data_IF_439453650783
#
_entry.id   IF_439453650783
#
_cell.length_a   1.000
_cell.length_b   1.000
_cell.length_c   1.000
_cell.angle_alpha   90.00
_cell.angle_beta   90.00
_cell.angle_gamma   90.00
#
_symmetry.space_group_name_H-M   'P 1'
#
loop_
_entity.id
_entity.type
_entity.pdbx_description
1 polymer ?
#
# COMPACT_ATOMS: atom_id res chain seq x y z
N UNK A 1 -24.36 10.28 -14.27
CA UNK A 1 -23.39 11.70 -14.70
C UNK A 1 -23.39 11.86 -13.22
N UNK A 2 -21.74 11.76 -13.03
CA UNK A 2 -21.01 11.58 -12.15
C UNK A 2 -20.20 13.29 -11.45
N UNK A 3 -21.17 14.01 -10.96
CA UNK A 3 -20.62 15.02 -10.68
C UNK A 3 -19.81 15.05 -9.25
N UNK A 4 -19.45 13.67 -8.79
CA UNK A 4 -18.73 13.79 -7.48
C UNK A 4 -17.23 13.62 -7.73
N UNK A 5 -16.29 13.17 -8.45
CA UNK A 5 -15.13 13.50 -9.18
C UNK A 5 -14.66 14.52 -8.89
N UNK A 6 -15.21 15.70 -9.77
CA UNK A 6 -14.52 17.03 -9.52
C UNK A 6 -14.65 17.71 -8.19
N UNK A 7 -15.60 17.52 -7.76
CA UNK A 7 -16.27 17.77 -6.08
C UNK A 7 -14.84 16.86 -5.26
N UNK A 8 -14.00 15.99 -5.62
CA UNK A 8 -13.27 15.33 -4.60
C UNK A 8 -11.93 15.80 -5.03
N UNK A 9 -11.54 16.07 -5.96
CA UNK A 9 -10.33 16.72 -6.29
C UNK A 9 -10.40 18.00 -5.44
N UNK A 10 -11.87 19.31 -5.45
CA UNK A 10 -11.68 20.60 -5.74
C UNK A 10 -11.80 20.23 -3.48
N UNK A 11 -11.96 19.68 -2.45
CA UNK A 11 -12.15 19.19 -1.30
C UNK A 11 -10.98 18.68 -1.17
N UNK A 12 -9.81 18.40 -1.73
CA UNK A 12 -8.23 17.89 -1.29
C UNK A 12 -7.43 19.28 -1.51
N UNK A 13 -8.14 19.61 -2.38
CA UNK A 13 -7.25 21.40 -2.92
C UNK A 13 -7.31 22.37 -1.41
N UNK A 14 -8.72 22.15 -0.85
CA UNK A 14 -8.64 23.30 0.35
C UNK A 14 -8.53 22.56 1.59
N UNK A 15 -8.33 20.87 1.73
CA UNK A 15 -7.45 20.73 2.97
C UNK A 15 -6.24 21.10 2.84
N UNK A 16 -5.52 20.31 1.61
CA UNK A 16 -3.82 21.26 1.54
C UNK A 16 -3.92 22.65 1.68
N UNK A 17 -4.44 23.35 1.08
CA UNK A 17 -4.47 24.65 1.32
C UNK A 17 -3.55 25.20 3.21
N UNK A 18 -4.74 24.42 4.17
CA UNK A 18 -4.15 24.58 6.04
C UNK A 18 -2.90 23.84 5.20
N UNK A 19 -1.85 22.94 5.23
CA UNK A 19 -0.71 22.73 4.98
C UNK A 19 0.25 23.44 4.49
N UNK A 20 0.05 23.84 3.29
CA UNK A 20 1.32 24.49 2.67
C UNK A 20 1.44 25.84 3.14
N UNK A 21 1.33 26.73 4.29
CA UNK A 21 1.77 27.61 4.41
C UNK A 21 3.25 28.10 5.06
N UNK A 22 3.51 26.45 5.18
CA UNK A 22 4.82 26.43 5.45
C UNK A 22 6.07 26.64 4.56
N UNK A 23 6.27 26.12 3.53
CA UNK A 23 7.21 26.47 2.94
C UNK A 23 7.30 27.41 1.29
N UNK A 24 7.48 29.01 1.55
CA UNK A 24 7.83 29.67 1.14
C UNK A 24 9.31 30.01 1.30
N UNK A 25 10.65 29.43 0.40
CA UNK A 25 11.92 29.70 0.30
C UNK A 25 11.97 30.44 -1.44
N UNK A 26 12.17 32.18 -0.81
CA UNK A 26 13.05 32.57 -2.07
C UNK A 26 14.16 31.98 -2.60
N UNK A 27 13.85 32.19 -4.13
CA UNK A 27 15.11 33.31 -5.49
C UNK A 27 14.77 33.31 -6.55
N UNK A 28 14.85 34.50 -6.15
CA UNK A 28 14.82 35.54 -7.13
C UNK A 28 16.42 35.80 -8.14
N UNK A 29 16.53 35.14 -9.43
CA UNK A 29 17.30 36.08 -10.07
C UNK A 29 17.48 36.00 -12.09
N UNK A 30 17.25 37.07 -12.17
CA UNK A 30 17.31 36.85 -13.75
C UNK A 30 18.31 36.58 -14.30
N UNK A 31 18.16 36.02 -15.74
CA UNK A 31 18.99 36.05 -16.55
C UNK A 31 18.39 36.05 -18.07
N UNK A 32 17.91 37.04 -18.66
CA UNK A 32 17.70 37.16 -20.60
C UNK A 32 18.85 36.63 -21.14
N UNK A 33 18.99 35.64 -21.57
CA UNK A 33 19.54 35.67 -22.72
C UNK A 33 19.30 34.91 -24.14
N UNK A 34 19.33 35.56 -25.01
CA UNK A 34 18.65 35.93 -26.53
C UNK A 34 19.25 34.56 -27.19
N UNK A 35 18.95 33.72 -27.44
CA UNK A 35 19.76 33.04 -28.70
C UNK A 35 18.43 32.48 -29.89
N UNK A 36 18.70 33.25 -30.88
CA UNK A 36 18.53 33.19 -32.52
C UNK A 36 17.70 31.80 -32.83
N UNK A 37 16.78 32.19 -33.54
CA UNK A 37 16.20 31.12 -34.49
C UNK A 37 17.13 30.00 -35.52
N UNK A 38 16.90 28.98 -35.29
CA UNK A 38 16.97 28.05 -36.60
C UNK A 38 15.57 27.43 -36.52
N UNK A 39 14.74 27.23 -37.58
CA UNK A 39 13.84 26.75 -37.87
C UNK A 39 14.50 25.12 -38.93
N UNK A 40 14.01 23.97 -38.36
CA UNK A 40 14.14 22.65 -39.04
C UNK A 40 14.26 21.45 -37.68
N UNK A 41 12.74 21.63 -37.12
CA UNK A 41 12.83 20.61 -36.27
C UNK A 41 11.45 19.78 -35.52
N UNK A 42 10.19 20.52 -36.22
CA UNK A 42 8.99 20.27 -36.19
C UNK A 42 8.22 18.80 -36.49
N UNK A 43 9.00 18.30 -37.02
CA UNK A 43 8.23 16.70 -37.67
C UNK A 43 8.83 15.46 -36.65
N UNK A 44 9.63 15.56 -35.71
CA UNK A 44 10.46 14.86 -34.91
C UNK A 44 9.67 14.99 -33.26
N UNK A 45 9.51 16.07 -33.34
CA UNK A 45 8.48 15.93 -31.51
C UNK A 45 7.58 15.81 -31.59
N UNK A 46 6.68 15.90 -32.51
CA UNK A 46 5.13 15.12 -32.43
C UNK A 46 5.26 13.91 -32.24
N UNK A 47 6.21 13.04 -32.88
CA UNK A 47 6.09 11.58 -32.72
C UNK A 47 6.84 11.25 -31.46
N UNK A 48 6.96 12.26 -30.66
CA UNK A 48 7.76 11.87 -28.86
C UNK A 48 6.49 11.88 -28.01
N UNK A 49 5.99 10.93 -27.55
CA UNK A 49 4.96 11.11 -26.26
C UNK A 49 5.14 11.70 -25.59
N UNK A 50 4.10 12.13 -24.26
CA UNK A 50 3.87 13.60 -23.31
C UNK A 50 5.34 12.67 -22.71
N UNK A 51 5.45 11.16 -21.95
CA UNK A 51 7.40 11.02 -21.40
C UNK A 51 8.34 11.46 -22.32
N UNK A 52 8.43 11.60 -23.43
CA UNK A 52 9.70 11.81 -24.11
C UNK A 52 9.96 13.55 -24.34
N UNK A 53 9.17 13.90 -23.89
CA UNK A 53 9.26 15.81 -23.55
C UNK A 53 9.79 15.79 -21.86
N UNK A 54 9.65 15.23 -21.45
CA UNK A 54 10.40 15.24 -20.07
C UNK A 54 11.52 15.14 -19.62
N UNK A 55 12.58 15.32 -19.20
CA UNK A 55 13.52 15.17 -18.34
C UNK A 55 13.76 14.08 -17.57
N UNK A 56 14.59 13.33 -17.00
CA UNK A 56 14.61 12.30 -15.66
C UNK A 56 14.48 13.33 -14.47
N UNK A 57 14.66 14.22 -14.30
CA UNK A 57 14.80 14.82 -13.41
C UNK A 57 13.72 15.45 -12.94
N UNK A 58 12.56 16.12 -13.63
CA UNK A 58 11.29 15.92 -13.72
C UNK A 58 10.43 15.03 -13.56
N UNK A 59 10.68 13.22 -14.16
CA UNK A 59 10.04 12.36 -14.10
C UNK A 59 10.11 11.99 -12.49
N UNK A 60 11.39 11.54 -12.34
CA UNK A 60 11.77 11.30 -10.25
C UNK A 60 11.00 12.64 -9.64
N UNK A 61 11.07 14.07 -9.49
CA UNK A 61 10.15 14.88 -9.04
C UNK A 61 8.76 14.75 -9.01
N UNK A 62 8.49 14.69 -9.92
CA UNK A 62 6.72 14.49 -10.53
C UNK A 62 5.86 13.05 -10.55
N UNK A 63 6.87 12.25 -10.51
CA UNK A 63 6.32 10.97 -10.31
C UNK A 63 6.65 9.58 -9.55
N UNK A 64 7.49 9.97 -8.70
CA UNK A 64 8.98 9.65 -7.74
C UNK A 64 8.77 7.87 -8.61
N UNK A 65 9.11 8.21 -9.70
CA UNK A 65 9.61 7.14 -11.05
C UNK A 65 10.78 7.20 -12.03
N UNK A 66 11.18 6.29 -12.35
CA UNK A 66 12.48 6.33 -12.98
C UNK A 66 11.40 6.06 -14.77
N UNK A 67 12.10 6.57 -15.87
CA UNK A 67 11.81 6.90 -17.41
C UNK A 67 11.47 5.46 -17.84
N UNK A 68 12.11 3.96 -17.00
CA UNK A 68 12.25 3.11 -17.60
C UNK A 68 10.97 2.52 -16.96
N UNK A 69 10.50 2.52 -15.91
CA UNK A 69 9.77 2.21 -14.84
C UNK A 69 7.99 2.90 -15.81
N UNK A 70 7.99 4.27 -15.70
CA UNK A 70 6.91 5.09 -16.70
C UNK A 70 6.57 4.20 -17.62
N UNK A 71 7.19 3.88 -18.75
CA UNK A 71 7.66 3.43 -19.97
C UNK A 71 6.85 1.80 -20.30
N UNK A 72 7.40 1.24 -18.97
CA UNK A 72 6.70 0.24 -18.95
C UNK A 72 4.91 0.13 -18.34
N UNK A 73 5.16 1.12 -17.52
CA UNK A 73 3.55 1.06 -16.98
C UNK A 73 2.46 1.46 -18.08
N UNK A 74 3.27 2.88 -18.90
CA UNK A 74 2.37 3.43 -20.18
C UNK A 74 1.73 2.12 -21.10
N UNK A 75 2.96 1.15 -21.31
CA UNK A 75 2.80 0.23 -22.44
C UNK A 75 2.11 -0.79 -21.98
N UNK A 76 2.21 -0.98 -20.84
CA UNK A 76 1.23 -2.47 -20.01
C UNK A 76 -0.25 -1.96 -19.54
N UNK A 77 -0.25 -0.48 -19.18
CA UNK A 77 -1.67 -0.52 -18.69
C UNK A 77 -2.70 -0.01 -20.40
N UNK A 78 -2.17 0.67 -21.15
CA UNK A 78 -2.29 1.07 -22.56
C UNK A 78 -2.91 0.07 -22.98
N UNK A 79 -1.99 -1.24 -22.95
CA UNK A 79 -1.86 -2.74 -23.65
C UNK A 79 -3.45 -3.21 -22.88
N UNK A 80 -3.66 -2.97 -21.66
CA UNK A 80 -4.65 -3.43 -21.06
C UNK A 80 -6.02 -3.36 -21.62
N UNK A 81 -6.11 -1.55 -21.11
CA UNK A 81 -7.22 -1.02 -21.59
C UNK A 81 -8.07 -1.16 -23.45
N UNK A 82 -6.53 -1.58 -24.30
CA UNK A 82 -7.12 -1.73 -25.71
C UNK A 82 -8.30 -3.19 -25.60
N UNK A 83 -7.91 -4.38 -24.56
CA UNK A 83 -8.58 -5.48 -24.66
C UNK A 83 -9.59 -5.68 -24.16
N UNK A 84 -9.81 -4.72 -23.31
CA UNK A 84 -11.71 -4.46 -22.56
C UNK A 84 -12.16 -3.68 -23.06
N UNK A 85 -12.36 -2.71 -24.30
CA UNK A 85 -13.08 -2.53 -25.29
C UNK A 85 -13.65 -1.09 -24.55
N UNK A 86 -12.60 -0.36 -24.10
CA UNK A 86 -12.64 0.62 -23.39
C UNK A 86 -12.62 1.93 -23.82
N UNK A 87 -13.41 2.41 -23.86
CA UNK A 87 -14.29 4.14 -24.93
C UNK A 87 -13.40 5.19 -23.53
N UNK A 88 -12.61 6.06 -23.61
CA UNK A 88 -12.15 7.06 -22.63
C UNK A 88 -13.62 8.02 -22.48
N UNK A 89 -14.09 8.35 -22.14
CA UNK A 89 -14.89 9.54 -21.33
C UNK A 89 -14.86 10.74 -22.77
N UNK A 90 -13.81 11.13 -23.05
CA UNK A 90 -13.60 12.05 -23.82
C UNK A 90 -12.29 11.64 -24.56
N UNK A 91 -12.91 12.06 -25.69
CA UNK A 91 -12.22 11.46 -27.05
C UNK A 91 -10.53 12.60 -27.26
N UNK A 92 -10.71 13.36 -26.69
CA UNK A 92 -9.05 14.26 -26.70
C UNK A 92 -8.43 13.85 -25.67
N UNK A 93 -8.90 13.14 -24.52
CA UNK A 93 -7.72 12.74 -23.98
C UNK A 93 -7.07 11.04 -23.63
N UNK A 94 -5.57 11.34 -23.61
CA UNK A 94 -4.61 10.73 -24.38
C UNK A 94 -4.62 9.51 -23.00
N UNK A 95 -4.09 8.43 -23.25
CA UNK A 95 -4.21 7.34 -22.08
C UNK A 95 -2.97 7.44 -21.30
N UNK A 96 -2.05 7.67 -22.15
CA UNK A 96 -0.30 8.32 -21.12
C UNK A 96 -0.54 9.11 -20.19
N UNK A 97 -1.67 10.50 -20.90
CA UNK A 97 -2.04 11.81 -19.98
C UNK A 97 -2.40 11.26 -18.75
N UNK A 98 -3.60 10.37 -18.58
CA UNK A 98 -4.38 9.64 -17.37
C UNK A 98 -3.50 8.98 -16.76
N UNK A 99 -3.00 8.26 -17.37
CA UNK A 99 -1.63 7.70 -16.63
C UNK A 99 -0.56 8.04 -15.34
N UNK A 100 -0.16 9.37 -16.08
CA UNK A 100 0.83 9.93 -16.18
C UNK A 100 -0.14 11.10 -14.61
N UNK A 101 -1.24 11.52 -14.82
CA UNK A 101 -2.24 12.10 -13.84
C UNK A 101 -2.40 11.50 -12.79
N UNK A 102 -2.19 10.03 -12.82
CA UNK A 102 -3.12 8.91 -11.84
C UNK A 102 -1.70 8.66 -10.68
N UNK A 103 -0.55 8.62 -11.56
CA UNK A 103 1.14 8.68 -11.11
C UNK A 103 1.66 9.33 -10.10
N UNK A 104 1.14 10.97 -10.38
CA UNK A 104 1.06 12.11 -9.91
C UNK A 104 0.14 12.11 -8.51
N UNK A 105 -1.11 11.85 -8.83
CA UNK A 105 -1.82 11.77 -7.69
C UNK A 105 -1.08 11.32 -6.82
N UNK A 106 -0.78 9.62 -6.81
CA UNK A 106 -0.52 8.64 -6.26
C UNK A 106 0.39 9.38 -5.38
N UNK A 107 1.71 9.98 -6.02
CA UNK A 107 2.92 10.67 -5.35
C UNK A 107 2.88 11.34 -4.42
N UNK A 108 1.84 12.28 -4.40
CA UNK A 108 1.62 13.51 -4.13
C UNK A 108 0.63 14.08 -3.01
N UNK A 109 -0.74 13.15 -3.26
CA UNK A 109 -1.70 12.85 -2.96
C UNK A 109 -3.04 14.09 -3.54
N UNK A 110 -2.34 14.70 -3.96
CA UNK A 110 -3.73 15.57 -4.87
C UNK A 110 -3.19 15.84 -6.65
N UNK A 111 -3.77 16.48 -7.67
CA UNK A 111 -2.92 16.61 -8.71
C UNK A 111 -3.37 18.29 -8.95
N UNK A 112 -2.56 19.28 -8.86
CA UNK A 112 -2.13 20.65 -9.20
C UNK A 112 -2.96 21.06 -10.66
N UNK A 113 -3.68 22.47 -11.09
CA UNK A 113 -3.71 22.84 -12.35
C UNK A 113 -2.68 22.79 -12.78
N UNK A 114 -1.67 23.00 -12.64
CA UNK A 114 -0.29 23.65 -13.74
C UNK A 114 -0.22 22.19 -14.26
N UNK A 115 0.05 20.83 -13.42
CA UNK A 115 0.24 19.21 -13.73
C UNK A 115 -0.92 19.08 -15.21
N UNK A 116 -2.01 18.78 -14.61
CA UNK A 116 -3.25 18.74 -15.10
C UNK A 116 -3.32 19.44 -16.99
N UNK A 117 -3.01 20.87 -17.05
CA UNK A 117 -2.52 21.81 -17.93
C UNK A 117 -1.50 21.23 -19.07
N UNK A 118 -0.35 20.78 -18.43
CA UNK A 118 1.09 20.23 -18.91
C UNK A 118 0.63 19.06 -19.75
N UNK A 119 -0.03 17.81 -18.85
CA UNK A 119 -0.47 16.73 -19.33
C UNK A 119 -2.12 17.21 -20.60
N UNK A 120 -2.50 18.40 -20.62
CA UNK A 120 -3.75 18.49 -22.12
C UNK A 120 -4.91 18.42 -21.23
N UNK A 121 -5.14 18.18 -19.80
CA UNK A 121 -6.42 17.23 -19.51
C UNK A 121 -7.02 18.61 -18.36
N UNK A 122 -8.52 18.71 -18.54
CA UNK A 122 -9.13 18.91 -17.92
C UNK A 122 -9.61 18.73 -16.22
N UNK A 123 -9.92 19.35 -15.58
CA UNK A 123 -9.93 18.89 -14.19
C UNK A 123 -10.87 17.43 -13.99
N UNK A 124 -11.87 17.27 -14.99
CA UNK A 124 -12.89 16.17 -15.15
C UNK A 124 -12.40 15.06 -15.37
N UNK A 125 -11.69 15.43 -16.64
CA UNK A 125 -10.88 14.36 -17.22
C UNK A 125 -10.16 13.65 -16.27
N UNK A 126 -9.18 14.62 -16.12
CA UNK A 126 -7.95 13.92 -15.07
C UNK A 126 -8.67 13.24 -13.63
N UNK A 127 -9.64 13.59 -12.85
CA UNK A 127 -10.45 12.86 -12.48
C UNK A 127 -10.97 11.71 -12.69
N UNK A 128 -11.54 11.05 -13.36
CA UNK A 128 -11.95 10.40 -14.39
C UNK A 128 -10.77 8.95 -14.83
N UNK A 129 -9.89 9.93 -15.05
CA UNK A 129 -8.75 8.62 -15.32
C UNK A 129 -8.18 8.56 -14.24
N UNK A 130 -7.52 9.29 -12.88
CA UNK A 130 -7.44 8.66 -11.76
C UNK A 130 -8.19 7.68 -11.64
N UNK A 131 -9.51 7.85 -11.25
CA UNK A 131 -10.73 6.81 -11.27
C UNK A 131 -10.17 5.49 -11.78
N UNK A 132 -10.19 5.51 -13.21
CA UNK A 132 -9.96 4.81 -14.48
C UNK A 132 -8.99 3.34 -14.28
N UNK A 133 -7.25 4.63 -14.32
CA UNK A 133 -6.12 4.06 -14.45
C UNK A 133 -6.08 3.05 -12.85
N UNK A 134 -6.90 3.89 -11.54
CA UNK A 134 -6.50 3.20 -10.25
C UNK A 134 -7.12 2.08 -10.15
N UNK A 135 -8.87 1.49 -10.72
CA UNK A 135 -9.07 0.19 -11.15
C UNK A 135 -8.29 -0.67 -12.02
N UNK A 136 -7.95 -0.12 -12.96
CA UNK A 136 -6.58 -0.97 -14.03
C UNK A 136 -5.80 -1.76 -13.12
N UNK A 137 -5.13 -0.72 -12.21
CA UNK A 137 -3.97 -1.02 -11.77
C UNK A 137 -3.90 -1.90 -10.76
N UNK A 138 -5.65 -1.75 -9.87
CA UNK A 138 -6.39 -2.64 -9.53
C UNK A 138 -6.46 -3.97 -9.69
N UNK A 139 -7.04 -4.41 -10.59
CA UNK A 139 -7.43 -5.13 -11.53
C UNK A 139 -6.48 -6.38 -12.03
N UNK A 140 -5.00 -5.36 -11.97
CA UNK A 140 -4.02 -6.37 -12.46
C UNK A 140 -3.04 -7.10 -11.17
N UNK A 141 -3.75 -6.48 -9.57
CA UNK A 141 -3.21 -7.09 -8.65
C UNK A 141 -2.66 -8.57 -8.65
N UNK A 142 -3.28 -9.22 -9.03
CA UNK A 142 -3.02 -10.98 -9.04
C UNK A 142 -2.22 -11.01 -10.10
N UNK A 143 -1.52 -9.91 -11.09
CA UNK A 143 0.03 -10.54 -11.99
C UNK A 143 1.14 -9.76 -11.08
N UNK A 144 1.26 -9.11 -9.73
CA UNK A 144 1.86 -8.73 -9.24
C UNK A 144 2.51 -8.30 -8.10
N UNK A 145 1.19 -8.75 -7.46
CA UNK A 145 0.96 -9.21 -6.01
C UNK A 145 0.51 -10.63 -6.10
N UNK A 146 1.48 -11.41 -5.32
CA UNK A 146 1.36 -13.02 -5.20
C UNK A 146 1.73 -13.72 -4.28
N UNK A 147 0.77 -14.28 -3.58
CA UNK A 147 1.85 -15.05 -2.51
C UNK A 147 2.45 -16.79 -2.88
N UNK A 148 3.50 -17.02 -2.28
CA UNK A 148 4.34 -18.12 -3.06
C UNK A 148 3.57 -19.21 -2.94
N UNK A 149 3.44 -19.62 -4.15
CA UNK A 149 2.40 -21.02 -4.36
C UNK A 149 3.23 -22.08 -4.44
N UNK A 150 4.13 -22.43 -4.93
CA UNK A 150 5.07 -23.94 -4.59
C UNK A 150 5.78 -23.94 -3.46
N UNK A 151 6.26 -24.92 -3.43
CA UNK A 151 6.86 -25.29 -1.65
C UNK A 151 7.69 -24.79 -1.75
N UNK A 152 8.74 -24.48 -2.92
CA UNK A 152 10.24 -23.92 -3.28
C UNK A 152 10.20 -22.75 -3.09
N UNK A 153 9.21 -22.05 -3.36
CA UNK A 153 9.22 -20.74 -3.51
C UNK A 153 8.87 -19.93 -1.59
N UNK A 154 7.60 -20.91 -1.42
CA UNK A 154 7.38 -20.41 0.06
C UNK A 154 8.87 -21.11 1.17
N UNK A 155 9.76 -21.95 0.87
CA UNK A 155 10.75 -21.80 1.56
C UNK A 155 11.85 -20.97 0.84
N UNK A 156 12.07 -20.71 -0.11
CA UNK A 156 13.00 -19.42 -0.26
C UNK A 156 12.61 -18.36 0.38
N UNK A 157 11.26 -17.58 0.64
CA UNK A 157 10.87 -16.71 1.87
C UNK A 157 11.17 -17.39 2.89
N UNK A 158 10.67 -18.14 3.70
CA UNK A 158 10.79 -18.32 5.03
C UNK A 158 12.40 -18.31 5.54
N UNK A 159 13.32 -18.92 4.20
CA UNK A 159 14.79 -18.53 4.60
C UNK A 159 15.17 -17.89 4.71
N UNK A 160 14.85 -16.64 4.06
CA UNK A 160 15.37 -14.98 4.55
C UNK A 160 14.50 -14.87 5.62
N UNK A 161 12.81 -14.88 6.44
CA UNK A 161 12.83 -14.30 7.65
C UNK A 161 13.77 -15.36 8.39
N UNK A 162 14.06 -16.60 8.23
CA UNK A 162 14.65 -17.15 9.11
C UNK A 162 15.92 -17.17 9.58
N UNK A 163 16.69 -16.06 8.92
CA UNK A 163 18.41 -15.85 8.92
C UNK A 163 17.77 -14.19 9.11
N UNK A 164 17.30 -13.31 9.68
CA UNK A 164 16.83 -12.51 10.49
C UNK A 164 16.47 -12.61 11.78
N UNK A 165 15.60 -13.96 12.19
CA UNK A 165 15.02 -13.92 12.89
C UNK A 165 15.05 -15.09 13.81
N UNK A 166 15.52 -16.21 12.74
CA UNK A 166 15.79 -17.35 13.60
C UNK A 166 14.28 -18.34 13.38
N UNK A 167 13.40 -17.53 13.39
CA UNK A 167 11.97 -18.21 13.47
C UNK A 167 11.92 -19.26 12.11
N UNK A 168 11.87 -20.68 12.35
CA UNK A 168 11.64 -21.16 10.58
C UNK A 168 10.35 -21.35 10.04
N UNK A 169 9.76 -21.37 8.62
CA UNK A 169 8.16 -21.84 8.29
C UNK A 169 7.68 -20.40 8.11
N UNK A 170 8.61 -19.06 8.68
CA UNK A 170 7.37 -17.69 8.35
C UNK A 170 7.58 -17.32 6.57
N UNK A 171 6.42 -17.46 6.33
CA UNK A 171 6.31 -16.78 4.70
C UNK A 171 5.50 -15.73 4.40
N UNK A 172 5.42 -15.02 5.36
CA UNK A 172 4.80 -13.80 5.72
C UNK A 172 4.49 -12.69 6.94
N UNK A 173 4.30 -11.48 6.94
CA UNK A 173 3.91 -10.62 8.22
C UNK A 173 2.57 -10.22 7.49
N UNK A 174 2.01 -10.67 8.12
CA UNK A 174 0.53 -9.60 8.26
C UNK A 174 0.57 -8.66 9.02
N UNK A 175 0.02 -7.80 8.33
CA UNK A 175 -0.20 -6.21 9.02
C UNK A 175 -1.18 -5.26 8.77
N UNK A 176 -2.14 -4.16 9.02
CA UNK A 176 -2.95 -3.17 8.59
C UNK A 176 -2.58 -2.09 8.36
N UNK A 177 -2.74 -1.61 6.92
CA UNK A 177 -2.37 -0.52 6.32
C UNK A 177 -3.83 0.53 6.76
N UNK A 178 -3.62 1.99 7.60
CA UNK A 178 -4.47 2.53 7.60
C UNK A 178 -4.48 4.37 7.20
N UNK A 179 -5.20 3.91 5.92
CA UNK A 179 -5.49 5.45 5.26
C UNK A 179 -5.99 6.15 5.68
N UNK A 180 -6.01 7.88 6.51
CA UNK A 180 -6.71 8.89 6.96
C UNK A 180 -8.08 8.84 5.94
N UNK A 181 -9.28 9.27 6.72
CA UNK A 181 -10.66 9.32 5.66
C UNK A 181 -11.46 10.65 6.82
N UNK A 182 -12.41 11.36 5.91
CA UNK A 182 -13.00 11.93 6.57
C UNK A 182 -14.42 11.13 6.59
N UNK A 183 -14.65 10.59 8.01
CA UNK A 183 -16.15 9.61 7.59
C UNK A 183 -17.44 10.73 7.50
N UNK A 184 -18.39 9.78 6.71
CA UNK A 184 -19.92 10.47 6.17
C UNK A 184 -20.48 11.77 7.36
N UNK A 185 -21.06 12.29 7.18
CA UNK A 185 -21.54 13.64 8.25
C UNK A 185 -22.99 12.61 8.48
N UNK A 186 -22.86 11.92 9.95
CA UNK A 186 -23.92 11.17 10.30
C UNK A 186 -24.41 11.93 11.59
N UNK A 187 -26.14 11.62 11.41
CA UNK A 187 -26.35 12.05 12.78
C UNK A 187 -26.50 11.12 13.73
N UNK A 188 -25.68 9.96 13.56
CA UNK A 188 -25.65 8.87 14.85
C UNK A 188 -24.60 8.84 15.26
N UNK A 189 -24.11 8.58 16.52
CA UNK A 189 -22.71 8.75 16.70
C UNK A 189 -21.96 7.10 16.38
N UNK A 190 -22.94 5.92 16.16
CA UNK A 190 -22.51 5.06 15.83
C UNK A 190 -21.69 4.62 14.62
N UNK A 191 -21.72 5.97 13.62
CA UNK A 191 -21.06 5.09 12.57
C UNK A 191 -19.79 5.97 12.46
N UNK A 192 -19.69 6.91 13.08
CA UNK A 192 -18.39 7.51 13.26
C UNK A 192 -17.50 6.79 14.38
N UNK A 193 -18.07 5.90 15.08
CA UNK A 193 -16.85 5.12 15.76
C UNK A 193 -16.54 3.54 14.83
N UNK A 194 -17.34 3.70 13.23
CA UNK A 194 -16.43 2.49 12.80
C UNK A 194 -15.41 2.67 11.80
N UNK A 195 -15.08 4.00 11.48
CA UNK A 195 -13.69 4.30 11.35
C UNK A 195 -12.82 4.52 11.92
N UNK A 196 -13.05 5.16 13.53
CA UNK A 196 -11.94 4.73 14.77
C UNK A 196 -10.99 4.01 14.75
N UNK A 197 -9.94 4.03 14.54
CA UNK A 197 -8.47 3.02 14.63
C UNK A 197 -8.56 3.37 15.61
N UNK A 198 -7.43 2.23 16.45
CA UNK A 198 -6.72 1.98 17.52
C UNK A 198 -5.69 3.45 18.25
N UNK A 199 -5.23 4.19 17.00
CA UNK A 199 -4.52 5.36 16.81
C UNK A 199 -5.23 6.57 17.24
N UNK A 200 -6.69 6.26 16.97
CA UNK A 200 -7.24 7.56 17.70
C UNK A 200 -7.60 8.79 16.24
N UNK A 201 -7.32 7.88 15.38
CA UNK A 201 -8.21 8.74 13.89
C UNK A 201 -8.74 7.90 13.25
N UNK A 202 -9.87 8.58 11.95
CA UNK A 202 -10.89 8.44 11.82
C UNK A 202 -9.88 7.89 10.01
N UNK A 203 -10.37 6.48 10.05
CA UNK A 203 -9.61 5.71 8.60
C UNK A 203 -9.68 4.77 7.76
N UNK A 204 -9.72 3.72 6.36
CA UNK A 204 -10.11 2.81 6.30
C UNK A 204 -9.07 2.03 6.64
N UNK A 205 -9.05 0.51 6.46
CA UNK A 205 -7.98 -0.50 6.46
C UNK A 205 -7.58 -1.16 5.77
N UNK A 206 -7.09 -1.40 4.92
CA UNK A 206 -6.43 -2.21 3.91
C UNK A 206 -5.47 -3.74 4.59
N UNK A 207 -5.98 -4.71 4.66
CA UNK A 207 -5.01 -5.95 4.98
C UNK A 207 -3.74 -6.08 4.09
N UNK A 208 -2.92 -6.32 4.48
CA UNK A 208 -1.17 -6.29 3.62
C UNK A 208 -0.36 -7.49 4.09
N UNK A 209 0.21 -8.69 3.56
CA UNK A 209 1.55 -9.52 4.00
C UNK A 209 2.39 -9.35 2.94
N UNK A 210 3.51 -8.92 4.00
CA UNK A 210 4.51 -8.76 2.83
C UNK A 210 5.66 -9.98 3.38
N UNK A 211 6.99 -9.90 2.44
CA UNK A 211 8.28 -10.73 2.48
C UNK A 211 8.99 -10.28 3.80
N UNK A 212 10.12 -10.78 2.96
CA UNK A 212 11.20 -9.88 4.39
C UNK A 212 12.18 -9.07 3.61
N UNK A 213 12.09 -9.03 2.02
CA UNK A 213 12.70 -7.77 1.25
C UNK A 213 11.56 -6.76 0.96
N UNK A 214 10.14 -6.30 1.77
CA UNK A 214 9.37 -5.64 2.29
C UNK A 214 8.35 -5.86 0.53
N UNK A 215 8.49 -6.92 -0.21
CA UNK A 215 7.42 -7.03 -1.57
C UNK A 215 5.96 -7.66 -0.61
N UNK A 216 5.23 -6.79 -1.21
CA UNK A 216 3.74 -7.50 -0.81
C UNK A 216 3.56 -8.48 -1.28
N UNK A 217 2.62 -9.41 -0.62
CA UNK A 217 2.54 -11.09 -1.09
C UNK A 217 1.08 -11.12 -1.35
N UNK A 218 0.11 -10.33 -0.48
CA UNK A 218 -1.21 -10.26 -0.68
C UNK A 218 -1.65 -8.69 0.03
N UNK A 219 -2.66 -8.61 -0.84
CA UNK A 219 -3.49 -7.36 -0.38
C UNK A 219 -5.34 -7.72 -0.43
N UNK A 220 -5.60 -7.64 0.89
CA UNK A 220 -7.31 -7.91 0.70
C UNK A 220 -7.92 -7.19 1.77
N UNK A 221 -8.91 -6.98 1.90
CA UNK A 221 -10.25 -6.54 2.74
C UNK A 221 -10.27 -5.38 3.38
N UNK A 222 -10.26 -4.37 2.49
CA UNK A 222 -10.96 -2.91 2.53
C UNK A 222 -12.08 -2.75 3.13
N UNK A 223 -11.47 -1.94 4.56
CA UNK A 223 -12.74 -1.89 5.45
C UNK A 223 -12.82 -0.66 6.48
N UNK A 224 -13.51 -0.21 7.33
CA UNK A 224 -13.77 0.96 7.92
C UNK A 224 -12.79 0.78 9.22
N UNK A 225 -11.70 1.60 9.58
CA UNK A 225 -10.78 1.36 10.37
C UNK A 225 -10.25 0.81 11.54
N UNK A 226 -11.81 1.07 12.26
CA UNK A 226 -12.06 0.49 13.69
C UNK A 226 -12.47 -1.11 13.91
N UNK A 227 -12.50 -1.70 12.66
CA UNK A 227 -13.03 -3.14 12.48
C UNK A 227 -12.03 -4.04 13.05
N UNK A 228 -12.13 -4.92 13.91
CA UNK A 228 -11.57 -5.94 14.33
C UNK A 228 -10.33 -6.55 13.66
N UNK A 229 -8.69 -6.66 13.31
CA UNK A 229 -8.07 -7.22 12.68
C UNK A 229 -8.51 -8.66 12.72
N UNK A 230 -8.94 -9.17 13.57
CA UNK A 230 -9.54 -10.99 13.43
C UNK A 230 -10.62 -11.29 12.43
N UNK A 231 -11.44 -10.11 12.83
CA UNK A 231 -12.33 -10.32 11.60
C UNK A 231 -12.16 -10.09 10.54
N UNK A 232 -11.19 -8.78 10.04
CA UNK A 232 -10.54 -9.10 8.45
C UNK A 232 -9.75 -10.13 8.28
N UNK A 233 -9.25 -10.47 9.21
CA UNK A 233 -8.09 -11.72 9.13
C UNK A 233 -9.03 -12.86 8.45
N UNK A 234 -10.07 -13.76 9.36
CA UNK A 234 -10.96 -14.16 9.33
C UNK A 234 -12.20 -14.47 7.56
N UNK A 235 -12.20 -13.21 7.62
CA UNK A 235 -12.78 -13.18 6.03
C UNK A 235 -11.98 -12.84 4.87
N UNK A 236 -10.86 -13.37 4.68
CA UNK A 236 -9.73 -12.85 3.66
C UNK A 236 -9.75 -14.05 2.68
N UNK A 237 -9.34 -14.19 1.78
CA UNK A 237 -8.86 -15.50 0.74
C UNK A 237 -7.73 -16.23 1.33
N UNK A 238 -6.85 -15.28 1.86
CA UNK A 238 -5.89 -16.20 2.02
C UNK A 238 -5.62 -17.13 3.03
N UNK A 239 -6.86 -16.39 4.31
CA UNK A 239 -7.16 -17.00 5.34
C UNK A 239 -7.70 -18.80 5.32
N UNK A 240 -8.66 -18.22 4.07
CA UNK A 240 -9.11 -19.55 3.44
C UNK A 240 -7.77 -20.41 3.13
N UNK A 241 -7.11 -20.07 2.53
CA UNK A 241 -6.31 -21.15 1.77
C UNK A 241 -5.30 -21.91 2.95
N UNK A 242 -5.15 -20.90 3.71
CA UNK A 242 -4.48 -20.94 5.14
C UNK A 242 -5.21 -22.76 5.87
N UNK A 243 -6.45 -22.27 6.26
CA UNK A 243 -7.54 -23.43 7.04
C UNK A 243 -7.59 -24.79 6.01
N UNK A 244 -7.51 -24.39 4.19
CA UNK A 244 -8.20 -25.61 3.85
C UNK A 244 -6.15 -26.38 3.37
N UNK A 245 -4.90 -25.85 4.35
CA UNK A 245 -3.75 -26.57 4.05
C UNK A 245 -2.81 -26.44 2.72
N UNK A 246 -3.70 -25.80 1.71
CA UNK A 246 -2.63 -24.97 0.37
C UNK A 246 -1.42 -24.54 0.94
N UNK A 247 -0.81 -23.97 1.73
CA UNK A 247 0.26 -23.32 2.33
C UNK A 247 1.49 -24.44 2.99
N UNK A 248 0.84 -25.80 3.49
CA UNK A 248 1.31 -26.80 4.08
C UNK A 248 1.65 -26.20 5.72
N UNK A 249 2.97 -26.83 6.04
CA UNK A 249 3.21 -26.32 7.30
C UNK A 249 3.96 -24.86 7.37
N UNK A 250 3.24 -24.26 7.17
CA UNK A 250 4.05 -22.64 7.26
C UNK A 250 3.08 -21.37 7.79
N UNK A 251 3.66 -20.51 8.66
CA UNK A 251 3.71 -19.62 9.56
C UNK A 251 3.46 -18.06 8.78
N UNK A 252 2.31 -17.48 9.58
CA UNK A 252 2.36 -16.11 9.28
C UNK A 252 2.99 -15.54 10.68
N UNK A 253 3.22 -14.27 10.52
CA UNK A 253 3.48 -13.58 11.76
C UNK A 253 2.64 -12.62 11.71
N UNK A 254 1.90 -12.06 13.13
CA UNK A 254 0.77 -11.54 13.15
C UNK A 254 0.76 -10.57 14.44
N UNK A 255 0.56 -9.14 14.54
CA UNK A 255 0.41 -8.89 15.68
C UNK A 255 -0.51 -9.10 17.11
N UNK A 256 -0.63 -8.41 18.10
CA UNK A 256 -1.73 -9.04 19.29
C UNK A 256 -3.20 -9.01 18.58
N UNK A 257 -3.50 -7.97 17.68
CA UNK A 257 -4.87 -8.25 17.39
C UNK A 257 -5.24 -9.30 16.76
N UNK A 258 -4.67 -10.10 16.33
CA UNK A 258 -4.76 -11.86 15.68
C UNK A 258 -4.70 -12.77 16.33
N UNK A 259 -5.74 -13.86 16.41
CA UNK A 259 -6.00 -15.38 17.14
C UNK A 259 -4.21 -15.85 16.72
N UNK A 260 -3.87 -16.36 17.91
CA UNK A 260 -2.74 -17.48 17.62
C UNK A 260 -3.47 -18.98 17.42
N UNK A 261 -2.79 -19.36 15.86
CA UNK A 261 -3.84 -20.51 15.63
C UNK A 261 -2.15 -21.67 15.19
N UNK A 262 -2.84 -22.65 14.38
CA UNK A 262 -1.26 -23.31 13.80
C UNK A 262 -0.93 -22.57 12.39
N UNK A 263 -1.39 -21.72 11.59
CA UNK A 263 -0.57 -20.78 10.66
C UNK A 263 -0.60 -19.48 11.09
N UNK A 264 -0.45 -19.23 12.09
CA UNK A 264 -0.18 -17.45 13.04
C UNK A 264 0.04 -17.82 13.95
N UNK A 265 1.69 -17.00 14.35
CA UNK A 265 2.42 -16.79 15.14
C UNK A 265 2.13 -15.72 15.89
N UNK A 266 1.88 -15.28 17.05
CA UNK A 266 1.59 -14.44 17.47
C UNK A 266 2.48 -13.59 19.05
N UNK A 267 3.05 -12.46 19.49
CA UNK A 267 3.56 -13.14 20.43
C UNK A 267 2.97 -13.22 22.02
N UNK A 268 3.90 -14.07 22.89
CA UNK A 268 3.51 -14.82 23.98
C UNK A 268 3.58 -13.90 24.82
N UNK A 269 2.06 -13.71 25.34
CA UNK A 269 2.02 -13.14 26.60
C UNK A 269 2.63 -12.82 27.74
N UNK A 270 3.10 -12.46 29.04
CA UNK A 270 4.07 -12.30 30.10
C UNK A 270 3.31 -13.45 30.99
N UNK A 271 2.15 -13.26 30.98
CA UNK A 271 1.53 -13.87 32.00
C UNK A 271 1.48 -15.16 31.92
N UNK A 272 2.10 -15.75 30.29
CA UNK A 272 2.18 -17.49 30.19
C UNK A 272 3.21 -18.12 29.87
N UNK A 273 4.05 -17.34 29.97
CA UNK A 273 5.26 -17.78 30.21
C UNK A 273 6.70 -17.09 30.67
N UNK A 274 7.56 -17.22 31.33
CA UNK A 274 8.48 -16.44 32.16
C UNK A 274 9.88 -16.89 31.69
N UNK A 275 9.85 -18.06 30.74
CA UNK A 275 11.16 -18.41 30.02
C UNK A 275 12.04 -17.57 29.66
N UNK A 276 12.97 -17.72 29.09
CA UNK A 276 14.29 -17.02 28.26
C UNK A 276 13.61 -17.15 27.22
N UNK A 277 13.37 -18.28 26.72
CA UNK A 277 12.55 -18.83 25.08
C UNK A 277 11.78 -18.03 24.91
N UNK A 278 10.77 -17.81 25.74
CA UNK A 278 9.65 -17.04 25.56
C UNK A 278 9.98 -15.60 25.24
N UNK A 279 10.96 -15.05 25.58
CA UNK A 279 11.40 -13.43 25.53
C UNK A 279 12.25 -13.56 24.10
N UNK A 280 13.06 -14.26 24.06
CA UNK A 280 13.69 -14.49 22.73
C UNK A 280 13.05 -14.38 21.48
N UNK A 281 11.71 -15.48 21.11
CA UNK A 281 11.11 -15.50 20.88
C UNK A 281 10.05 -14.39 20.38
N UNK A 282 9.93 -13.53 21.48
CA UNK A 282 8.89 -12.19 21.51
C UNK A 282 10.17 -10.87 20.91
N UNK A 283 11.35 -11.12 21.07
CA UNK A 283 12.24 -10.06 20.14
C UNK A 283 12.18 -10.82 18.72
N UNK A 284 12.60 -11.52 18.69
CA UNK A 284 12.61 -12.20 16.81
C UNK A 284 11.33 -11.62 16.55
N UNK A 285 10.00 -12.07 17.01
CA UNK A 285 8.47 -11.77 16.83
C UNK A 285 8.52 -10.43 16.19
N UNK A 286 9.10 -9.30 17.30
CA UNK A 286 9.54 -7.76 17.45
C UNK A 286 9.64 -7.28 16.19
N UNK A 287 11.00 -8.08 16.06
CA UNK A 287 12.11 -7.38 14.81
C UNK A 287 10.81 -8.19 13.29
N UNK A 288 10.45 -8.78 13.31
CA UNK A 288 9.86 -9.10 11.78
C UNK A 288 7.82 -8.40 11.78
N UNK A 289 7.68 -8.08 13.08
CA UNK A 289 6.39 -6.93 12.65
C UNK A 289 6.64 -5.49 12.24
N UNK A 290 8.45 -5.39 13.12
CA UNK A 290 8.83 -3.89 12.66
C UNK A 290 9.41 -3.90 11.15
N UNK A 291 9.53 -5.28 10.64
CA UNK A 291 9.95 -5.06 8.90
C UNK A 291 8.67 -4.73 8.22
N UNK A 292 7.60 -5.64 8.40
CA UNK A 292 6.37 -5.16 8.02
C UNK A 292 5.42 -3.46 8.21
N UNK A 293 5.86 -3.22 9.62
CA UNK A 293 5.77 -1.61 9.60
C UNK A 293 6.85 -0.54 8.46
N UNK A 294 7.89 -1.23 8.18
CA UNK A 294 9.20 -0.26 7.43
C UNK A 294 7.94 -0.28 6.38
N UNK A 295 7.43 -1.94 5.50
CA UNK A 295 6.62 -1.93 4.49
C UNK A 295 5.71 -0.79 4.27
N UNK A 296 4.96 -1.07 5.26
CA UNK A 296 3.46 0.57 5.56
C UNK A 296 4.48 1.78 5.23
N UNK A 297 5.75 2.35 5.89
CA UNK A 297 6.13 3.30 5.93
C UNK A 297 6.80 3.73 4.53
N UNK A 298 7.23 2.79 3.53
CA UNK A 298 7.53 2.87 2.47
C UNK A 298 6.53 2.99 1.27
N UNK A 299 5.44 2.43 1.64
CA UNK A 299 4.35 2.52 0.86
C UNK A 299 3.52 3.89 0.74
N UNK A 300 3.76 4.75 2.11
CA UNK A 300 3.00 6.04 2.49
C UNK A 300 4.17 6.80 2.27
N UNK A 301 5.57 6.51 2.05
CA UNK A 301 6.43 7.89 1.62
C UNK A 301 6.38 7.59 0.24
N UNK A 302 6.45 6.53 -0.79
CA UNK A 302 6.05 7.04 -2.18
C UNK A 302 5.00 7.37 -2.57
N UNK A 303 3.42 6.87 -1.52
CA UNK A 303 2.29 6.97 -2.49
C UNK A 303 1.81 8.40 -1.64
N UNK A 304 1.97 9.49 -1.49
CA UNK A 304 1.63 10.79 -0.65
C UNK A 304 -0.01 10.43 -0.14
N UNK A 305 -0.73 9.97 -1.57
CA UNK A 305 -2.61 9.92 -1.37
C UNK A 305 -2.65 8.61 -0.20
N UNK A 306 -1.91 7.96 0.34
CA UNK A 306 -2.27 6.97 1.85
C UNK A 306 -2.21 7.75 3.02
N UNK A 307 -1.96 8.99 3.03
CA UNK A 307 -1.93 9.58 3.78
C UNK A 307 -3.42 10.31 4.51
N UNK A 308 -4.13 10.06 3.54
CA UNK A 308 -5.67 10.68 3.36
C UNK A 308 -6.39 10.94 2.31
N UNK A 309 -7.39 10.10 2.29
CA UNK A 309 -8.06 10.11 0.84
C UNK A 309 -9.44 10.69 0.89
N UNK A 310 -9.55 11.40 1.84
CA UNK A 310 -10.69 12.83 2.01
C UNK A 310 -12.08 11.97 2.85
N UNK A 311 -13.12 12.79 2.46
CA UNK A 311 -14.48 12.26 2.75
C UNK A 311 -14.90 10.89 2.11
N UNK A 312 -15.12 10.19 2.97
CA UNK A 312 -16.18 8.87 2.98
C UNK A 312 -17.75 9.08 2.81
N UNK A 313 -17.95 8.91 1.17
CA UNK A 313 -19.72 8.90 0.66
C UNK A 313 -20.16 7.57 0.43
N UNK A 314 -21.16 7.32 1.00
CA UNK A 314 -21.66 5.60 1.04
C UNK A 314 -21.30 4.69 0.02
N UNK A 315 -20.97 5.31 -1.07
CA UNK A 315 -20.45 4.32 -2.16
C UNK A 315 -19.07 4.54 -2.38
N UNK A 316 -17.98 5.43 -1.39
CA UNK A 316 -16.79 5.09 -1.94
C UNK A 316 -15.65 4.38 -1.43
N UNK A 317 -16.20 3.41 -0.46
CA UNK A 317 -15.21 2.59 0.17
C UNK A 317 -14.01 1.39 -1.05
N UNK A 318 -15.31 1.28 -2.19
CA UNK A 318 -14.32 0.70 -3.75
C UNK A 318 -14.05 1.30 -4.40
N UNK A 319 -13.60 2.91 -4.08
CA UNK A 319 -13.12 3.60 -5.16
C UNK A 319 -11.48 3.86 -4.15
N UNK A 320 -11.81 3.68 -2.73
CA UNK A 320 -10.52 3.46 -1.71
C UNK A 320 -9.69 2.51 -2.08
N UNK A 321 -10.16 1.12 -1.77
CA UNK A 321 -10.00 -0.24 -2.13
C UNK A 321 -9.36 0.23 -3.40
N UNK A 322 -9.80 0.47 -4.72
CA UNK A 322 -8.86 0.75 -5.63
C UNK A 322 -7.49 1.41 -6.14
N UNK A 323 -8.00 2.29 -5.18
CA UNK A 323 -6.42 3.05 -4.88
C UNK A 323 -5.72 2.97 -4.45
N UNK A 324 -6.18 2.49 -3.25
CA UNK A 324 -4.54 1.44 -2.02
C UNK A 324 -4.38 -0.16 -2.57
N UNK A 325 -4.92 -0.24 -3.51
CA UNK A 325 -4.79 -1.97 -3.94
C UNK A 325 -3.81 -1.47 -5.62
N UNK A 326 -3.62 -0.08 -6.32
CA UNK A 326 -3.36 0.57 -7.59
C UNK A 326 -1.44 1.16 -6.94
N UNK A 327 -1.36 0.94 -5.61
CA UNK A 327 -0.65 1.97 -4.71
C UNK A 327 0.31 0.79 -4.23
N UNK A 328 -0.44 -0.61 -4.00
CA UNK A 328 -0.04 -1.64 -3.33
C UNK A 328 1.00 -2.13 -4.64
N UNK A 329 0.37 -2.76 -6.26
CA UNK A 329 0.41 -2.60 -7.55
C UNK A 329 1.90 -1.75 -7.62
N UNK A 330 2.01 -0.96 -7.92
CA UNK A 330 2.54 0.03 -8.60
C UNK A 330 4.12 0.38 -7.19
N UNK A 331 3.78 -0.39 -5.84
CA UNK A 331 5.11 -0.47 -4.67
C UNK A 331 5.95 -1.88 -5.17
N UNK A 332 5.30 -3.09 -5.59
CA UNK A 332 6.08 -4.15 -6.38
C UNK A 332 6.53 -3.72 -7.97
N UNK A 333 5.85 -3.05 -8.67
CA UNK A 333 6.81 -2.50 -10.05
C UNK A 333 7.43 -1.65 -9.35
N UNK A 334 7.44 -0.86 -8.98
CA UNK A 334 9.01 0.30 -8.12
C UNK A 334 9.96 -1.00 -8.05
N UNK A 335 9.43 -1.30 -6.74
CA UNK A 335 10.65 -2.90 -6.59
C UNK A 335 11.37 -2.95 -7.61
N UNK A 336 10.18 -3.70 -8.60
CA UNK A 336 10.59 -4.40 -9.45
C UNK A 336 12.02 -3.43 -10.49
N UNK A 337 11.62 -2.35 -10.64
CA UNK A 337 12.38 -1.46 -11.67
C UNK A 337 13.98 -1.19 -11.03
N UNK A 338 13.78 -1.01 -8.99
CA UNK A 338 14.91 -0.52 -8.60
C UNK A 338 14.49 0.88 -8.36
N UNK A 339 13.32 1.22 -8.40
CA UNK A 339 13.31 2.59 -7.91
C UNK A 339 13.28 3.42 -6.77
N UNK A 340 13.75 4.34 -6.10
CA UNK A 340 14.34 4.35 -4.94
C UNK A 340 13.44 5.31 -4.25
N UNK A 341 12.94 5.22 -3.20
CA UNK A 341 12.48 6.02 -1.80
C UNK A 341 12.71 7.22 -2.38
N UNK A 342 11.14 8.51 -2.33
CA UNK A 342 12.11 9.65 -2.53
C UNK A 342 12.13 10.16 -1.33
N UNK A 343 11.99 9.91 0.07
CA UNK A 343 13.22 10.07 1.30
C UNK A 343 12.70 8.86 2.02
N UNK A 344 13.51 9.24 3.55
CA UNK A 344 13.43 7.90 4.42
C UNK A 344 11.92 7.39 4.98
N UNK A 345 11.80 6.51 4.85
CA UNK A 345 10.42 6.30 5.25
C UNK A 345 10.28 6.52 6.76
N UNK A 346 8.93 6.98 6.90
CA UNK A 346 8.36 7.72 8.31
C UNK A 346 7.48 6.30 8.99
N UNK A 347 7.76 5.79 10.00
CA UNK A 347 7.54 4.36 10.71
C UNK A 347 6.02 5.16 11.60
N UNK A 348 4.71 4.59 11.30
CA UNK A 348 3.90 4.73 12.25
C UNK A 348 3.93 4.15 13.53
N UNK A 349 3.84 4.78 14.46
CA UNK A 349 3.67 4.19 16.17
C UNK A 349 2.58 2.59 15.75
N UNK A 350 3.39 1.43 16.50
CA UNK A 350 2.03 0.49 16.56
C UNK A 350 0.51 0.71 17.68
N UNK A 351 -0.10 0.12 16.85
CA UNK A 351 -1.61 0.72 17.72
C UNK A 351 -1.32 -0.34 19.61
N UNK A 352 -1.65 0.49 20.23
CA UNK A 352 -1.72 0.26 21.40
C UNK A 352 -2.43 -1.05 21.60
N UNK A 353 -2.42 -1.98 22.52
CA UNK A 353 -2.76 -3.24 22.47
C UNK A 353 -3.82 -2.88 23.04
N UNK A 354 -5.08 -3.43 22.61
CA UNK A 354 -6.67 -3.80 23.03
C UNK A 354 -6.59 -4.62 24.07
N UNK A 355 -6.36 -4.37 25.06
CA UNK A 355 -6.63 -5.39 25.72
C UNK A 355 -8.09 -5.99 25.57
N UNK A 356 -8.40 -7.28 25.40
CA UNK A 356 -9.38 -8.02 25.70
C UNK A 356 -9.89 -8.77 26.97
N UNK A 357 -11.11 -8.23 27.19
CA UNK A 357 -11.14 -9.28 28.08
C UNK A 357 -11.39 -10.83 27.61
N UNK A 358 -10.38 -11.62 28.97
CA UNK A 358 -10.27 -13.23 28.63
C UNK A 358 -11.57 -13.90 28.05
N UNK A 359 -12.13 -14.13 26.83
CA UNK A 359 -13.15 -15.33 26.68
C UNK A 359 -12.22 -16.46 26.23
N UNK A 360 -11.95 -17.29 27.08
CA UNK A 360 -11.16 -19.00 26.43
C UNK A 360 -11.47 -19.26 25.37
N UNK A 361 -10.38 -18.85 24.54
CA UNK A 361 -10.80 -20.06 22.92
C UNK A 361 -9.74 -20.68 23.91
N UNK A 362 -9.85 -22.02 24.02
CA UNK A 362 -9.25 -23.21 23.70
C UNK A 362 -8.42 -23.66 22.47
N UNK A 363 -7.12 -22.99 22.51
CA UNK A 363 -6.50 -23.60 21.69
C UNK A 363 -6.57 -25.10 21.29
N UNK A 364 -7.05 -24.97 19.81
CA UNK A 364 -7.20 -26.88 18.99
C UNK A 364 -5.90 -26.86 19.23
N UNK A 365 -5.24 -27.87 19.72
CA UNK A 365 -4.48 -28.36 19.07
C UNK A 365 -4.69 -29.80 18.43
N UNK A 366 -4.29 -29.85 16.94
CA UNK A 366 -4.36 -30.92 15.74
C UNK A 366 -2.71 -31.26 15.81
N UNK A 367 -2.56 -32.82 15.51
CA UNK A 367 -1.31 -33.08 15.29
C UNK A 367 -0.34 -32.26 14.78
N UNK A 368 0.71 -31.53 14.85
CA UNK A 368 1.91 -30.55 14.85
C UNK A 368 2.61 -29.84 15.27
N UNK A 369 3.53 -29.39 15.15
CA UNK A 369 4.09 -28.44 15.96
C UNK A 369 3.18 -27.18 16.75
N UNK A 370 3.20 -27.42 17.85
CA UNK A 370 2.45 -26.39 18.52
C UNK A 370 3.49 -25.10 18.33
N UNK A 371 3.44 -23.24 18.50
CA UNK A 371 4.04 -22.34 18.78
C UNK A 371 5.15 -22.39 19.88
N UNK A 372 4.45 -23.53 21.37
CA UNK A 372 5.13 -23.72 22.16
C UNK A 372 6.18 -24.35 22.28
N UNK A 373 5.53 -25.79 20.85
CA UNK A 373 7.12 -26.70 20.61
C UNK A 373 8.11 -26.03 19.67
N UNK A 374 7.76 -25.05 18.93
CA UNK A 374 8.61 -24.27 17.94
C UNK A 374 9.73 -23.43 19.15
N UNK A 375 8.68 -22.42 19.90
CA UNK A 375 9.48 -22.04 20.77
C UNK A 375 10.50 -22.92 21.50
N UNK A 376 10.56 -23.48 21.77
CA UNK A 376 11.01 -24.58 22.55
C UNK A 376 12.04 -25.47 21.51
N UNK A 377 12.32 -25.65 20.70
CA UNK A 377 12.77 -25.98 19.97
C UNK A 377 14.39 -25.08 19.23
N UNK A 378 13.35 -23.86 18.62
CA UNK A 378 14.39 -22.52 18.08
C UNK A 378 14.98 -21.68 19.03
N UNK A 379 14.31 -21.52 20.51
CA UNK A 379 14.72 -20.77 21.68
C UNK A 379 14.86 -21.28 22.93
N UNK A 380 15.37 -22.70 23.42
CA UNK A 380 15.09 -23.22 24.56
C UNK A 380 15.95 -23.78 24.62
N UNK A 381 17.15 -24.06 23.95
CA UNK A 381 18.55 -24.57 24.20
C UNK A 381 19.58 -23.44 24.68
N UNK A 382 19.31 -22.68 26.10
CA UNK A 382 20.76 -22.26 26.50
C UNK A 382 21.71 -23.63 26.84
N UNK A 383 22.73 -24.03 25.66
CA UNK A 383 23.62 -24.68 26.40
C UNK A 383 24.40 -24.39 27.12
N UNK A 384 24.71 -24.80 28.37
CA UNK A 384 25.42 -24.99 29.67
C UNK A 384 27.19 -25.00 29.27
#
# INVERSE_FOLDING_TARGET
MSFGGAVWLAVQEDLYRGFSSGYDHKNSSSSRSNISSSSNSSSTEESRGILGRMDDYFLSQCFHSSRACLAFLIDYVTSRLQKDVFRPVSDSASVEAMILATLHFCSHGFLPKKITDLLGLDQLAAAEGVNLISKVLADMSHSFITFPGSYDDRMGVAQGFKNISGIPNVVGVLGCLHVRVTPPPTTTTTTESLYLNPLGYNSVMMQIISDVDGNLLSVEQCCPGGTLEKTVWEKSNIYQEFINFQHGQTWLVGGKGLPQSRHMLTPVQRTQSKTSAAERFNAAHSALLSSNQHVIGCLKTRFQCLHGLGAVQANKLETFSRIITACCVLHNIYKKFSVPLPREPVLEPLPPVQVRKEGEEKSFCYMGETQEDMIEMCFGNDGD
#
